data_IF_654533414089
#
_entry.id   IF_654533414089
#
_cell.length_a   1.000
_cell.length_b   1.000
_cell.length_c   1.000
_cell.angle_alpha   90.00
_cell.angle_beta   90.00
_cell.angle_gamma   90.00
#
_symmetry.space_group_name_H-M   'P 1'
#
loop_
_entity.id
_entity.type
_entity.pdbx_description
1 polymer ?
#
# COMPACT_ATOMS: atom_id res chain seq x y z
N UNK A 1 5.54 -6.94 -20.61
CA UNK A 1 5.90 -7.54 -19.43
C UNK A 1 4.97 -9.45 -20.53
N UNK A 2 4.79 -9.15 -21.26
CA UNK A 2 4.09 -9.63 -22.50
C UNK A 2 2.78 -10.60 -21.24
N UNK A 3 2.26 -10.14 -21.06
CA UNK A 3 0.73 -10.33 -20.24
C UNK A 3 -0.28 -10.93 -21.06
N UNK A 4 -1.77 -11.12 -20.31
CA UNK A 4 -3.25 -11.32 -20.84
C UNK A 4 -3.94 -10.94 -20.32
N UNK A 5 -4.59 -10.38 -20.72
CA UNK A 5 -6.51 -10.15 -19.81
C UNK A 5 -7.16 -10.97 -19.15
N UNK A 6 -6.70 -12.10 -19.46
CA UNK A 6 -7.43 -13.86 -18.63
C UNK A 6 -7.82 -13.61 -17.37
N UNK A 7 -6.86 -12.78 -16.53
CA UNK A 7 -6.74 -13.05 -14.95
C UNK A 7 -7.87 -11.58 -14.68
N UNK A 8 -7.99 -10.65 -15.92
CA UNK A 8 -8.71 -9.62 -15.52
C UNK A 8 -9.99 -9.83 -16.00
N UNK A 9 -10.50 -10.75 -16.55
CA UNK A 9 -11.69 -11.28 -17.08
C UNK A 9 -13.20 -11.07 -15.86
N UNK A 10 -14.01 -9.72 -16.35
CA UNK A 10 -15.08 -9.83 -14.98
C UNK A 10 -15.60 -11.05 -14.44
N UNK A 11 -16.13 -12.28 -15.03
CA UNK A 11 -16.20 -13.41 -15.06
C UNK A 11 -15.70 -13.52 -13.66
N UNK A 12 -14.48 -13.62 -13.38
CA UNK A 12 -13.45 -13.93 -12.12
C UNK A 12 -13.24 -13.48 -11.39
N UNK A 13 -13.51 -11.63 -11.34
CA UNK A 13 -13.89 -11.20 -10.36
C UNK A 13 -15.25 -11.15 -9.86
N UNK A 14 -16.64 -11.18 -10.78
CA UNK A 14 -17.73 -11.37 -10.06
C UNK A 14 -18.04 -12.95 -9.01
N UNK A 15 -17.23 -13.65 -9.35
CA UNK A 15 -17.03 -14.58 -8.06
C UNK A 15 -16.26 -14.54 -6.94
N UNK A 16 -15.96 -13.42 -6.83
CA UNK A 16 -14.63 -12.95 -5.70
C UNK A 16 -14.67 -11.61 -5.58
N UNK A 17 -16.34 -10.97 -5.45
CA UNK A 17 -16.67 -9.24 -5.82
C UNK A 17 -15.88 -8.55 -4.47
N UNK A 18 -15.20 -7.81 -4.61
CA UNK A 18 -14.43 -6.94 -3.91
C UNK A 18 -14.73 -5.72 -4.76
N UNK A 19 -15.06 -4.70 -4.03
CA UNK A 19 -15.33 -3.94 -5.27
C UNK A 19 -14.40 -3.04 -5.53
N UNK A 20 -12.87 -2.71 -4.96
CA UNK A 20 -12.10 -2.22 -5.90
C UNK A 20 -11.17 -2.96 -6.21
N UNK A 21 -11.29 -4.25 -6.71
CA UNK A 21 -10.42 -5.90 -7.21
C UNK A 21 -11.55 -5.91 -8.27
N UNK A 22 -12.52 -5.85 -8.42
CA UNK A 22 -13.34 -5.45 -9.64
C UNK A 22 -13.22 -4.08 -10.79
N UNK A 23 -12.81 -2.75 -9.41
CA UNK A 23 -12.32 -2.16 -10.33
C UNK A 23 -11.15 -1.64 -10.77
N UNK A 24 -10.10 -1.99 -10.35
CA UNK A 24 -8.62 -2.81 -11.07
C UNK A 24 -8.69 -3.50 -11.98
N UNK A 25 -9.58 -4.79 -12.02
CA UNK A 25 -9.54 -5.37 -13.16
C UNK A 25 -10.04 -4.76 -14.41
N UNK A 26 -11.56 -3.78 -14.10
CA UNK A 26 -11.98 -2.97 -15.06
C UNK A 26 -11.04 -1.84 -15.96
N UNK A 27 -10.43 -1.24 -14.76
CA UNK A 27 -9.50 -0.20 -15.40
C UNK A 27 -8.31 -0.52 -16.04
N UNK A 28 -7.55 -1.66 -15.57
CA UNK A 28 -6.60 -2.69 -16.62
C UNK A 28 -7.16 -3.13 -18.03
N UNK A 29 -8.59 -3.33 -17.90
CA UNK A 29 -9.27 -3.57 -19.01
C UNK A 29 -9.20 -2.83 -19.78
N UNK A 30 -9.37 -1.33 -19.60
CA UNK A 30 -10.05 -0.17 -20.01
C UNK A 30 -8.55 0.72 -20.55
N UNK A 31 -7.46 0.62 -19.81
CA UNK A 31 -6.25 0.81 -20.13
C UNK A 31 -5.45 -0.25 -21.41
N UNK A 32 -5.20 -1.28 -21.07
CA UNK A 32 -5.12 -2.32 -22.25
C UNK A 32 -5.96 -2.27 -23.38
N UNK A 33 -7.00 -1.71 -23.74
CA UNK A 33 -7.94 -2.17 -24.54
C UNK A 33 -7.34 -1.93 -26.18
N UNK A 34 -7.81 -2.70 -27.21
CA UNK A 34 -6.80 -2.24 -28.54
C UNK A 34 -5.59 -2.67 -28.34
N UNK A 35 -4.81 -3.09 -27.36
CA UNK A 35 -3.15 -3.01 -27.38
C UNK A 35 -2.76 -4.35 -28.23
N UNK A 36 -2.21 -3.75 -29.57
CA UNK A 36 -1.37 -4.81 -30.28
C UNK A 36 -0.95 -5.85 -29.22
N UNK A 37 -0.08 -5.93 -28.65
CA UNK A 37 0.53 -6.46 -27.44
C UNK A 37 0.00 -7.45 -27.08
N UNK A 38 -1.25 -7.83 -26.97
CA UNK A 38 -2.65 -8.65 -26.23
C UNK A 38 -3.07 -9.47 -27.53
N UNK A 39 -2.70 -8.89 -28.61
CA UNK A 39 -3.24 -10.12 -30.08
C UNK A 39 -1.83 -10.78 -29.77
N UNK A 40 -0.28 -9.91 -29.81
CA UNK A 40 0.61 -10.48 -30.37
C UNK A 40 1.00 -11.61 -29.35
N UNK A 41 0.72 -11.56 -28.38
CA UNK A 41 0.94 -13.08 -27.18
C UNK A 41 -0.20 -13.61 -26.73
N UNK A 42 -1.49 -13.54 -27.27
CA UNK A 42 -2.73 -14.23 -26.78
C UNK A 42 -2.11 -16.00 -26.99
N UNK A 43 -2.55 -16.13 -25.77
CA UNK A 43 -2.51 -18.10 -25.61
C UNK A 43 -0.04 -18.34 -25.48
N UNK A 44 -0.13 -17.43 -25.63
CA UNK A 44 1.99 -17.32 -25.32
C UNK A 44 2.19 -18.28 -24.07
N UNK A 45 1.47 -18.30 -23.07
CA UNK A 45 1.34 -18.94 -21.59
C UNK A 45 0.16 -19.28 -21.21
N UNK A 46 -0.02 -20.64 -20.18
CA UNK A 46 -0.98 -21.23 -20.02
C UNK A 46 -1.80 -20.10 -18.88
N UNK A 47 -0.74 -19.43 -18.07
CA UNK A 47 -1.21 -18.30 -16.97
C UNK A 47 0.19 -17.52 -16.99
N UNK A 48 -0.53 -16.24 -16.55
CA UNK A 48 0.67 -15.21 -16.68
C UNK A 48 1.98 -15.27 -15.19
N UNK A 49 2.60 -14.91 -15.06
CA UNK A 49 3.24 -14.25 -13.88
C UNK A 49 2.12 -13.80 -12.71
N UNK A 50 2.63 -14.24 -11.19
CA UNK A 50 1.07 -13.42 -10.34
C UNK A 50 2.00 -12.33 -9.89
N UNK A 51 3.07 -11.26 -10.01
CA UNK A 51 3.17 -10.16 -10.28
C UNK A 51 2.69 -9.73 -11.36
N UNK A 52 1.87 -9.87 -12.22
CA UNK A 52 0.90 -9.46 -13.29
C UNK A 52 -0.68 -10.16 -13.57
N UNK A 53 -1.32 -11.26 -12.91
CA UNK A 53 -2.38 -11.70 -13.20
C UNK A 53 -3.27 -11.09 -11.71
N UNK A 54 -2.40 -11.19 -10.69
CA UNK A 54 -2.59 -11.17 -9.03
C UNK A 54 -2.90 -9.27 -8.76
N UNK A 55 -2.64 -8.38 -10.13
CA UNK A 55 -2.84 -6.98 -9.78
C UNK A 55 -4.34 -6.38 -8.79
N UNK A 56 -5.46 -7.32 -9.42
CA UNK A 56 -6.57 -6.95 -8.94
C UNK A 56 -6.96 -7.31 -7.51
N UNK A 57 -6.55 -8.48 -7.09
CA UNK A 57 -6.41 -9.05 -5.26
C UNK A 57 -5.41 -8.08 -4.87
N UNK A 58 -4.48 -7.19 -5.47
CA UNK A 58 -3.02 -6.82 -5.02
C UNK A 58 -3.82 -5.40 -4.92
N UNK A 59 -4.01 -4.71 -5.36
CA UNK A 59 -4.32 -3.12 -5.83
C UNK A 59 -5.49 -2.90 -5.32
N UNK A 60 -6.52 -3.91 -5.21
CA UNK A 60 -7.77 -3.87 -4.63
C UNK A 60 -7.44 -3.58 -2.74
N UNK A 61 -7.04 -4.32 -1.73
CA UNK A 61 -6.84 -4.30 -0.52
C UNK A 61 -5.98 -3.03 -0.13
N UNK A 62 -5.02 -2.87 -1.00
CA UNK A 62 -4.35 -1.24 -0.82
C UNK A 62 -5.30 -0.26 -0.98
N UNK A 63 -6.43 -0.33 -2.33
CA UNK A 63 -7.14 1.03 -2.20
C UNK A 63 -8.52 0.74 -0.98
N UNK A 64 -8.66 -0.23 -0.31
CA UNK A 64 -9.42 -0.14 0.70
C UNK A 64 -9.11 0.18 1.69
N UNK A 65 -7.50 -0.41 2.41
CA UNK A 65 -6.90 0.11 3.21
C UNK A 65 -6.62 2.23 2.81
N UNK A 66 -6.64 2.58 1.53
CA UNK A 66 -6.48 4.15 1.78
C UNK A 66 -8.31 4.66 1.96
N UNK A 67 -8.95 3.94 1.52
CA UNK A 67 -10.03 4.22 1.99
C UNK A 67 -10.94 4.40 2.98
N UNK A 68 -10.70 2.87 3.78
CA UNK A 68 -10.65 3.27 5.14
C UNK A 68 -9.92 4.05 5.98
N UNK A 69 -8.66 4.23 6.11
CA UNK A 69 -7.80 5.66 6.59
C UNK A 69 -8.32 6.98 5.94
N UNK A 70 -8.56 7.32 5.11
CA UNK A 70 -9.28 8.65 4.80
C UNK A 70 -10.91 8.39 5.43
N UNK A 71 -11.89 7.27 5.90
CA UNK A 71 -12.92 7.28 6.34
C UNK A 71 -12.77 7.69 7.87
N UNK A 72 -11.82 6.99 8.07
CA UNK A 72 -11.34 7.64 10.02
C UNK A 72 -10.65 8.64 9.70
N UNK A 73 -10.13 9.44 8.59
CA UNK A 73 -9.28 10.24 9.53
C UNK A 73 -10.27 11.75 9.15
N UNK A 74 -11.63 11.32 8.18
CA UNK A 74 -12.75 11.99 8.35
C UNK A 74 -13.15 12.01 9.68
N UNK A 75 -13.49 11.23 10.48
CA UNK A 75 -14.03 11.41 11.62
C UNK A 75 -13.04 11.99 12.60
N UNK A 76 -11.86 12.05 12.75
CA UNK A 76 -11.32 12.99 13.64
C UNK A 76 -10.66 13.65 13.53
N UNK A 77 -10.76 14.37 12.35
CA UNK A 77 -10.69 16.26 11.96
C UNK A 77 -11.96 16.57 11.99
N UNK A 78 -12.94 15.90 12.33
CA UNK A 78 -13.99 16.47 12.65
C UNK A 78 -14.43 16.11 14.49
N UNK A 79 -13.58 15.61 15.10
CA UNK A 79 -14.01 15.70 16.52
C UNK A 79 -13.09 16.64 17.52
N UNK A 80 -13.87 16.54 18.83
CA UNK A 80 -13.30 17.17 20.04
C UNK A 80 -12.34 15.95 20.13
N UNK A 81 -11.13 16.08 20.16
CA UNK A 81 -9.84 15.33 20.68
C UNK A 81 -9.08 15.67 21.65
N UNK A 82 -9.75 16.10 23.02
CA UNK A 82 -9.36 16.83 23.97
C UNK A 82 -9.37 16.17 25.50
N UNK A 83 -8.90 16.91 26.73
CA UNK A 83 -9.46 16.34 27.75
C UNK A 83 -8.68 17.46 28.89
N UNK A 84 -9.93 17.82 29.72
CA UNK A 84 -11.33 17.91 29.89
C UNK A 84 -12.23 18.26 28.88
N UNK A 85 -13.28 17.33 28.13
CA UNK A 85 -14.12 18.26 27.39
C UNK A 85 -15.44 19.32 28.25
N UNK A 86 -15.26 20.06 28.24
CA UNK A 86 -16.33 21.18 28.61
C UNK A 86 -18.08 21.06 27.61
N UNK A 87 -19.09 20.56 28.44
CA UNK A 87 -20.34 20.48 27.93
C UNK A 87 -21.36 21.63 28.76
N UNK A 88 -21.92 22.32 27.96
CA UNK A 88 -23.31 23.27 28.61
C UNK A 88 -24.41 22.25 29.29
N UNK A 89 -24.96 22.87 30.13
CA UNK A 89 -26.12 22.34 30.86
C UNK A 89 -27.23 22.58 30.85
N UNK A 90 -28.00 22.16 30.50
CA UNK A 90 -29.94 22.67 30.79
C UNK A 90 -30.00 23.95 31.53
N UNK A 91 -29.83 23.84 32.76
CA UNK A 91 -29.86 25.07 33.69
C UNK A 91 -29.13 25.94 33.91
N UNK A 92 -28.16 25.99 32.20
CA UNK A 92 -27.24 27.35 32.12
C UNK A 92 -25.75 27.13 32.70
N UNK A 93 -25.56 25.85 33.19
CA UNK A 93 -24.41 25.78 34.03
C UNK A 93 -23.62 25.45 32.59
N UNK A 94 -22.25 24.67 33.56
CA UNK A 94 -21.72 24.41 32.39
C UNK A 94 -20.12 23.45 33.46
N UNK A 95 -20.60 21.19 32.39
CA UNK A 95 -19.81 20.82 33.19
C UNK A 95 -18.68 20.22 32.54
N UNK A 96 -17.18 20.02 33.18
CA UNK A 96 -16.02 19.29 33.04
C UNK A 96 -16.01 17.97 32.49
N UNK A 97 -15.87 16.99 31.67
CA UNK A 97 -15.80 16.12 31.61
C UNK A 97 -14.32 15.20 31.53
N UNK A 98 -13.64 14.33 31.72
CA UNK A 98 -12.60 14.07 31.78
C UNK A 98 -12.71 12.85 31.21
N UNK A 99 -12.30 12.55 30.41
CA UNK A 99 -11.94 11.73 29.11
C UNK A 99 -10.76 11.05 28.75
N UNK A 100 -10.38 9.78 27.59
CA UNK A 100 -8.94 10.13 26.87
C UNK A 100 -9.80 9.96 25.28
N UNK A 101 -10.44 11.46 25.09
CA UNK A 101 -10.37 11.92 23.45
C UNK A 101 -9.49 12.45 22.79
N UNK A 102 -8.13 12.38 23.38
CA UNK A 102 -7.05 12.79 22.88
C UNK A 102 -6.40 11.50 22.27
N UNK A 103 -7.20 10.50 22.87
CA UNK A 103 -6.15 9.35 22.26
C UNK A 103 -5.99 8.63 20.94
N UNK A 104 -4.92 8.13 20.15
CA UNK A 104 -5.04 8.53 18.55
C UNK A 104 -4.84 6.99 18.43
N UNK A 105 -5.60 6.60 18.86
CA UNK A 105 -5.46 4.63 18.30
C UNK A 105 -5.92 4.94 16.89
N UNK A 106 -6.99 5.03 16.82
CA UNK A 106 -8.00 5.19 15.37
C UNK A 106 -6.76 5.62 14.07
N UNK A 107 -6.11 6.49 14.44
CA UNK A 107 -5.06 7.85 13.62
C UNK A 107 -3.69 6.34 13.41
N UNK A 108 -3.34 5.93 14.12
CA UNK A 108 -2.59 4.94 14.38
C UNK A 108 -2.69 3.82 13.63
N UNK A 109 -3.59 2.86 13.94
CA UNK A 109 -4.14 1.64 13.39
C UNK A 109 -4.67 1.89 11.93
N UNK A 110 -5.11 3.01 11.89
CA UNK A 110 -4.86 3.23 10.05
C UNK A 110 -3.94 3.78 9.65
N UNK A 111 -3.36 4.39 10.17
CA UNK A 111 -1.45 4.84 9.76
C UNK A 111 -0.78 3.38 9.58
N UNK A 112 -0.73 2.00 10.80
CA UNK A 112 -0.16 1.55 10.50
C UNK A 112 -0.33 0.48 9.47
N UNK A 113 -1.80 -0.08 9.10
CA UNK A 113 -2.67 -0.57 7.93
C UNK A 113 -2.05 -0.31 6.79
N UNK A 114 -1.83 1.50 6.75
CA UNK A 114 -1.42 2.18 4.92
C UNK A 114 0.72 1.96 5.04
N UNK A 115 0.85 1.20 6.02
CA UNK A 115 2.55 1.06 5.76
C UNK A 115 2.26 -0.40 5.81
N UNK A 116 1.44 -1.41 6.04
CA UNK A 116 1.17 -2.81 5.51
C UNK A 116 0.81 -2.86 3.98
N UNK A 117 0.12 -2.25 3.71
CA UNK A 117 -0.71 -2.07 2.43
C UNK A 117 0.79 -1.26 1.39
N UNK A 118 1.66 -0.28 1.44
CA UNK A 118 2.44 0.30 0.90
C UNK A 118 3.10 -0.82 0.65
N UNK A 119 3.89 -1.35 1.47
CA UNK A 119 5.00 -2.91 1.66
C UNK A 119 4.42 -3.77 0.69
N UNK A 120 3.58 -3.96 0.28
CA UNK A 120 3.11 -5.00 -0.23
C UNK A 120 2.57 -4.91 -1.70
N UNK A 121 2.03 -3.55 -2.21
CA UNK A 121 2.44 -3.09 -3.09
C UNK A 121 3.55 -2.95 -4.05
N UNK A 122 4.59 -2.24 -3.03
CA UNK A 122 5.96 -2.34 -3.61
C UNK A 122 6.74 -3.45 -3.31
N UNK A 123 5.69 -4.64 -2.97
CA UNK A 123 6.83 -6.23 -2.98
C UNK A 123 6.14 -6.46 -4.66
N UNK A 124 5.55 -6.38 -4.77
CA UNK A 124 5.05 -7.06 -6.31
C UNK A 124 5.35 -5.52 -7.44
N UNK A 125 5.59 -4.36 -6.76
CA UNK A 125 6.41 -3.98 -8.16
C UNK A 125 8.09 -4.18 -8.04
N UNK A 126 8.48 -4.55 -6.96
CA UNK A 126 9.74 -5.44 -7.27
C UNK A 126 9.75 -6.50 -7.90
N UNK A 127 8.56 -7.45 -7.90
CA UNK A 127 8.79 -8.42 -8.13
C UNK A 127 8.53 -8.46 -10.18
N UNK A 128 7.76 -6.94 -10.49
CA UNK A 128 8.08 -7.10 -12.12
C UNK A 128 9.46 -6.19 -12.74
N UNK A 129 10.52 -5.84 -11.51
CA UNK A 129 11.49 -4.80 -12.16
C UNK A 129 12.33 -5.98 -11.99
N UNK A 130 12.38 -6.98 -11.31
CA UNK A 130 13.25 -8.53 -11.43
C UNK A 130 12.91 -8.97 -12.67
N UNK A 131 11.31 -9.33 -13.02
CA UNK A 131 10.88 -9.63 -14.63
C UNK A 131 11.52 -9.19 -15.12
N UNK A 132 11.37 -7.70 -15.76
CA UNK A 132 12.10 -6.77 -16.72
C UNK A 132 13.46 -7.28 -16.85
N UNK A 133 13.79 -7.37 -15.68
CA UNK A 133 15.97 -7.42 -16.10
C UNK A 133 16.07 -8.72 -16.43
N UNK A 134 15.13 -10.02 -15.88
CA UNK A 134 15.85 -11.20 -16.23
C UNK A 134 15.27 -11.69 -17.72
N UNK A 135 16.46 -12.03 -18.48
CA UNK A 135 16.00 -12.10 -19.95
C UNK A 135 15.58 -13.60 -19.65
N UNK A 136 15.88 -14.67 -18.80
CA UNK A 136 15.24 -15.80 -18.83
C UNK A 136 13.48 -16.24 -18.60
N UNK A 137 13.38 -15.05 -18.50
CA UNK A 137 11.35 -14.69 -18.35
C UNK A 137 10.87 -13.52 -19.05
N UNK A 138 11.77 -12.59 -18.98
CA UNK A 138 11.21 -11.74 -20.16
C UNK A 138 11.28 -11.99 -21.84
N UNK A 139 12.36 -12.48 -21.79
CA UNK A 139 12.61 -12.85 -23.26
C UNK A 139 13.35 -11.60 -24.12
N UNK A 140 13.40 -10.75 -22.73
CA UNK A 140 14.62 -9.55 -23.44
C UNK A 140 16.14 -9.41 -23.17
N UNK A 141 16.66 -8.03 -23.69
CA UNK A 141 18.15 -8.51 -23.18
C UNK A 141 17.96 -8.34 -21.66
N UNK A 142 19.34 -9.01 -20.94
CA UNK A 142 19.81 -9.12 -19.84
C UNK A 142 19.49 -7.36 -19.26
N UNK A 143 19.13 -7.28 -18.19
CA UNK A 143 19.19 -5.85 -17.53
C UNK A 143 18.80 -4.60 -18.07
N UNK A 144 17.85 -5.15 -19.30
CA UNK A 144 17.28 -4.33 -20.16
C UNK A 144 18.37 -3.73 -21.69
N UNK A 145 19.69 -4.22 -21.35
CA UNK A 145 20.56 -3.32 -22.30
C UNK A 145 21.21 -4.32 -23.52
N UNK A 146 20.93 -4.08 -24.53
CA UNK A 146 21.81 -4.84 -25.82
C UNK A 146 22.99 -5.12 -25.69
N UNK A 147 23.97 -4.20 -24.92
CA UNK A 147 25.65 -4.20 -25.19
C UNK A 147 25.65 -4.92 -23.29
N UNK A 148 24.92 -6.22 -23.00
CA UNK A 148 25.40 -6.23 -21.45
C UNK A 148 26.73 -7.35 -21.77
N UNK A 149 27.29 -7.49 -22.76
CA UNK A 149 28.95 -7.65 -22.73
C UNK A 149 29.87 -6.83 -22.05
N UNK A 150 29.28 -5.57 -21.83
CA UNK A 150 30.34 -4.23 -21.73
C UNK A 150 29.78 -3.44 -20.76
N UNK A 151 28.22 -3.54 -20.14
CA UNK A 151 27.96 -2.64 -19.21
C UNK A 151 26.21 -3.29 -18.29
N UNK A 152 26.28 -3.33 -17.29
CA UNK A 152 25.15 -3.88 -16.53
C UNK A 152 24.45 -3.32 -16.62
N UNK A 153 23.98 -2.48 -17.37
CA UNK A 153 22.14 -1.72 -18.05
C UNK A 153 21.46 -1.59 -16.33
N UNK A 154 20.88 -1.77 -16.46
CA UNK A 154 19.76 -1.15 -15.32
C UNK A 154 19.96 -2.13 -14.30
N UNK A 155 20.78 -3.31 -14.01
CA UNK A 155 20.93 -3.81 -13.00
C UNK A 155 20.88 -3.34 -11.51
N UNK A 156 21.41 -1.74 -11.83
CA UNK A 156 21.42 -1.25 -10.11
C UNK A 156 20.15 -0.83 -9.42
N UNK A 157 19.29 -0.45 -10.66
CA UNK A 157 17.92 -0.17 -10.02
C UNK A 157 17.21 -1.45 -9.26
N UNK A 158 17.37 -2.75 -9.76
CA UNK A 158 16.78 -4.07 -8.83
C UNK A 158 17.77 -3.76 -7.67
N UNK A 159 19.09 -3.52 -7.61
CA UNK A 159 19.73 -3.39 -6.00
C UNK A 159 18.99 -1.97 -4.96
N UNK A 160 18.75 -0.68 -5.66
CA UNK A 160 18.03 0.37 -4.91
C UNK A 160 16.69 -0.33 -4.59
N UNK A 161 15.75 -0.80 -5.33
CA UNK A 161 14.55 -1.06 -4.85
C UNK A 161 14.36 -2.04 -4.09
N UNK A 162 15.18 -3.11 -4.28
CA UNK A 162 15.39 -4.09 -3.19
C UNK A 162 15.94 -3.52 -1.84
N UNK A 163 17.02 -2.67 -1.38
CA UNK A 163 17.31 -1.60 -0.48
C UNK A 163 16.31 -0.97 -0.04
N UNK A 164 15.35 -0.64 -0.56
CA UNK A 164 14.44 0.38 0.14
C UNK A 164 12.82 -0.94 0.39
N UNK A 165 12.77 -1.82 -0.49
CA UNK A 165 12.09 -2.78 0.35
C UNK A 165 12.04 -3.31 1.32
N UNK A 166 13.47 -3.01 1.82
CA UNK A 166 13.96 -3.70 3.01
C UNK A 166 14.04 -3.04 4.06
N UNK A 167 13.80 -1.61 3.65
CA UNK A 167 13.42 -0.63 4.41
C UNK A 167 11.50 -0.44 4.81
N UNK A 168 11.12 -0.72 3.96
CA UNK A 168 9.46 -0.66 4.04
C UNK A 168 9.30 -1.93 4.97
N UNK A 169 10.04 -3.06 4.84
CA UNK A 169 9.63 -4.02 5.86
C UNK A 169 9.55 -3.86 7.38
N UNK A 170 11.07 -3.00 7.55
CA UNK A 170 10.52 -2.65 8.95
C UNK A 170 10.17 -1.82 9.39
N UNK A 171 9.29 -0.29 8.43
CA UNK A 171 8.35 0.39 8.68
C UNK A 171 7.09 -0.23 8.83
N UNK A 172 6.80 -1.42 7.63
CA UNK A 172 5.56 -1.96 8.15
C UNK A 172 5.15 -3.01 9.78
N UNK A 173 6.43 -3.08 10.21
CA UNK A 173 6.09 -3.24 12.05
C UNK A 173 5.23 -2.35 12.46
N UNK A 174 4.01 -3.04 12.88
CA UNK A 174 2.95 -1.97 13.60
C UNK A 174 3.60 -1.32 15.34
N UNK A 175 3.22 0.02 14.89
CA UNK A 175 3.53 0.91 16.06
C UNK A 175 2.80 0.80 17.66
N UNK A 176 1.57 0.65 16.74
CA UNK A 176 0.60 0.48 18.02
C UNK A 176 0.41 -0.78 18.92
N UNK A 177 1.31 -1.63 18.70
CA UNK A 177 1.40 -2.68 19.51
C UNK A 177 2.35 -2.70 20.82
N UNK A 178 3.05 -1.25 20.57
CA UNK A 178 3.74 -1.24 21.81
C UNK A 178 3.12 -0.19 22.49
N UNK A 179 3.53 0.15 24.19
CA UNK A 179 3.03 1.10 25.19
C UNK A 179 4.26 1.61 26.23
N UNK A 180 4.28 2.41 26.25
CA UNK A 180 5.38 3.35 27.47
C UNK A 180 4.43 4.05 28.47
N UNK A 181 4.59 3.67 29.62
CA UNK A 181 3.87 4.44 30.77
C UNK A 181 4.49 5.98 30.90
N UNK A 182 3.73 6.92 31.16
CA UNK A 182 4.38 8.00 31.51
C UNK A 182 3.49 8.85 32.62
N UNK A 183 3.55 10.18 32.92
CA UNK A 183 2.99 10.66 33.39
C UNK A 183 2.85 9.99 35.61
N UNK A 184 4.18 9.63 35.56
CA UNK A 184 3.90 8.63 37.12
C UNK A 184 2.66 7.71 37.54
N UNK A 185 2.70 7.08 36.17
CA UNK A 185 1.40 5.97 36.05
C UNK A 185 -0.10 6.53 35.58
N UNK A 186 -0.10 7.88 35.76
CA UNK A 186 -1.43 8.19 35.53
C UNK A 186 -1.70 8.16 33.80
N UNK A 187 -1.09 7.63 33.04
CA UNK A 187 -0.90 7.39 31.62
C UNK A 187 -0.58 6.23 31.12
N UNK A 188 -0.91 5.07 31.63
CA UNK A 188 -0.11 3.88 32.06
C UNK A 188 -0.51 2.82 30.37
N UNK A 189 -1.63 3.47 29.49
CA UNK A 189 -1.83 2.92 28.46
C UNK A 189 -1.32 4.22 27.60
N UNK A 190 -0.79 4.33 26.55
CA UNK A 190 -0.10 5.47 25.60
C UNK A 190 -0.49 4.86 24.20
N UNK A 191 -0.90 5.33 23.67
CA UNK A 191 -0.49 4.95 22.10
C UNK A 191 0.42 5.70 21.27
N UNK A 192 0.47 4.99 20.23
CA UNK A 192 1.99 5.12 19.17
C UNK A 192 1.53 5.58 17.86
N UNK A 193 0.21 6.12 17.90
CA UNK A 193 -0.33 7.03 17.04
C UNK A 193 0.83 8.02 16.13
N UNK A 194 1.73 8.65 16.80
CA UNK A 194 2.31 9.81 16.27
C UNK A 194 3.42 9.02 15.33
N UNK A 195 3.97 7.66 15.93
CA UNK A 195 5.06 6.81 15.18
C UNK A 195 4.30 6.08 13.97
N UNK A 196 3.19 5.73 14.18
CA UNK A 196 2.34 5.02 13.22
C UNK A 196 2.47 5.85 12.06
N UNK A 197 2.13 7.24 12.24
CA UNK A 197 1.68 8.12 11.25
C UNK A 197 2.96 8.65 10.52
N UNK A 198 4.05 8.47 11.45
CA UNK A 198 5.62 8.83 11.01
C UNK A 198 5.87 7.89 9.94
N UNK A 199 5.37 6.66 9.70
CA UNK A 199 6.31 5.59 9.38
C UNK A 199 5.49 5.23 8.41
N UNK A 200 4.07 6.00 8.58
CA UNK A 200 3.13 6.07 7.17
C UNK A 200 3.39 6.86 6.26
N UNK A 201 4.07 8.35 6.43
CA UNK A 201 4.28 8.99 5.76
C UNK A 201 5.80 8.64 5.05
N UNK A 202 7.03 8.20 5.94
CA UNK A 202 7.97 7.17 5.79
C UNK A 202 7.99 6.39 4.42
N UNK A 203 6.98 5.67 4.76
CA UNK A 203 6.96 5.03 3.33
C UNK A 203 6.63 5.42 2.73
N UNK A 204 5.48 6.16 2.70
CA UNK A 204 4.78 6.59 1.02
C UNK A 204 6.14 7.22 0.00
N UNK A 205 7.25 8.09 0.66
CA UNK A 205 8.21 8.56 0.28
C UNK A 205 8.86 7.26 -0.41
N UNK A 206 9.39 6.17 0.19
CA UNK A 206 10.54 5.32 -0.22
C UNK A 206 9.45 4.65 -1.77
N UNK A 207 8.21 4.30 -1.57
CA UNK A 207 7.29 3.63 -2.03
C UNK A 207 7.47 4.44 -3.66
N UNK A 208 7.57 5.58 -3.19
CA UNK A 208 7.84 6.58 -5.13
C UNK A 208 8.70 6.32 -5.60
N UNK A 209 9.98 6.00 -5.01
CA UNK A 209 11.14 5.55 -5.45
C UNK A 209 11.00 4.38 -6.13
N UNK A 210 10.86 3.00 -5.66
CA UNK A 210 10.11 2.10 -5.90
C UNK A 210 9.55 2.03 -7.24
N UNK A 211 8.52 2.86 -7.11
CA UNK A 211 7.19 2.78 -8.18
C UNK A 211 7.81 3.69 -9.32
N UNK A 212 8.60 4.59 -9.39
CA UNK A 212 9.78 5.45 -10.48
C UNK A 212 10.65 4.22 -10.92
N UNK A 213 11.47 4.00 -10.35
CA UNK A 213 12.24 2.26 -10.50
C UNK A 213 11.49 1.90 -11.78
N UNK A 214 10.38 1.03 -11.47
CA UNK A 214 9.38 0.18 -12.62
C UNK A 214 9.13 0.50 -13.45
#
# INVERSE_FOLDING_TARGET
>A
LKGTLMAMAERLMAVRPHPDQINTAANIRAILKDSPMLERYRGHRVQDALSIRCMPQLHGPVKKAVKDAQATLAIELNSSVDNPLIFDEEDGGAVALMGCNADGTYAGMASDNLCIAITDLCKMSNSRIDRLLNSLVSELPAFLNKNADFNNGLMMIQYASAGLQGELRILAHPAVVDNLTTCANQEDYVNMGYNAAKKAYDSMHLAKYILAAE
#
